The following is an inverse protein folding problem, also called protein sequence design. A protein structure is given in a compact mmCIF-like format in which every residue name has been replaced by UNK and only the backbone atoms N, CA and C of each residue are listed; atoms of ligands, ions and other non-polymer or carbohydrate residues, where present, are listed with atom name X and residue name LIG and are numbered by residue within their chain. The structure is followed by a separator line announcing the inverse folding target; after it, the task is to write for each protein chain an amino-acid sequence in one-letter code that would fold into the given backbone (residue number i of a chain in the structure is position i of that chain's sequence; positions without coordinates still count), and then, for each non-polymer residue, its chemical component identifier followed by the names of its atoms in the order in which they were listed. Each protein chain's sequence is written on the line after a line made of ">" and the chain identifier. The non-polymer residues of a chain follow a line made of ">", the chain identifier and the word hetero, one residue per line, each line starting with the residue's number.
data_IF_281997411312
#
_entry.id   IF_281997411312
#
_cell.length_a   1.000
_cell.length_b   1.000
_cell.length_c   1.000
_cell.angle_alpha   90.00
_cell.angle_beta   90.00
_cell.angle_gamma   90.00
#
_symmetry.space_group_name_H-M   'P 1'
#
loop_
_entity.id
_entity.type
_entity.pdbx_description
1 polymer ?
#
# COMPACT_ATOMS: atom_id res chain seq x y z
N UNK A 1 6.95 -7.96 15.01
CA UNK A 1 6.87 -5.89 14.79
C UNK A 1 6.53 -5.39 16.02
N UNK A 2 7.42 -5.81 17.42
CA UNK A 2 7.02 -5.14 18.50
C UNK A 2 7.94 -3.62 18.75
N UNK A 3 8.82 -3.25 17.69
CA UNK A 3 9.36 -2.00 17.45
C UNK A 3 8.97 -1.23 17.62
N UNK A 4 7.48 -0.93 16.35
CA UNK A 4 7.08 0.45 16.09
C UNK A 4 6.29 0.22 16.50
N UNK A 5 5.71 -0.45 17.96
CA UNK A 5 4.62 -0.22 18.64
C UNK A 5 5.45 0.63 20.15
N UNK A 6 5.92 1.55 19.36
CA UNK A 6 6.79 2.45 20.57
C UNK A 6 6.23 3.86 20.48
N UNK A 7 6.45 4.44 20.96
CA UNK A 7 6.29 6.00 20.90
C UNK A 7 5.41 6.86 20.27
N UNK A 8 5.52 7.59 19.64
CA UNK A 8 4.29 8.10 18.56
C UNK A 8 3.60 7.37 17.69
N UNK A 9 3.94 6.25 17.31
CA UNK A 9 3.88 5.12 15.93
C UNK A 9 2.93 4.00 16.49
N UNK A 10 2.70 4.03 17.87
CA UNK A 10 2.02 3.18 18.82
C UNK A 10 0.14 3.08 18.31
N UNK A 11 0.42 2.63 17.77
CA UNK A 11 -1.36 2.33 16.90
C UNK A 11 -1.78 0.75 17.07
N UNK A 12 -3.28 1.20 17.50
CA UNK A 12 -3.77 -0.13 17.94
C UNK A 12 -4.14 -0.80 16.67
N UNK A 13 -3.88 -1.97 16.83
CA UNK A 13 -4.44 -2.94 15.50
C UNK A 13 -3.55 -2.97 14.55
N UNK A 14 -2.45 -2.10 14.11
CA UNK A 14 -1.60 -1.55 12.99
C UNK A 14 -1.04 -2.86 12.53
N UNK A 15 -0.37 -3.57 13.81
CA UNK A 15 0.52 -4.74 13.41
C UNK A 15 -0.70 -6.00 13.32
N UNK A 16 -2.15 -5.84 13.10
CA UNK A 16 -2.56 -6.71 12.80
C UNK A 16 -2.39 -7.76 11.34
N UNK A 17 -2.32 -8.49 11.29
CA UNK A 17 -2.34 -9.63 9.75
C UNK A 17 -3.50 -9.21 8.70
N UNK A 18 -4.78 -8.62 9.49
CA UNK A 18 -5.52 -8.42 8.57
C UNK A 18 -5.43 -6.99 8.02
N UNK A 19 -5.14 -6.11 8.82
CA UNK A 19 -4.56 -4.44 8.61
C UNK A 19 -3.03 -4.62 7.52
N UNK A 20 -2.77 -5.29 7.91
CA UNK A 20 -1.23 -5.19 7.32
C UNK A 20 -1.46 -5.66 5.65
N UNK A 21 -2.76 -6.85 5.49
CA UNK A 21 -3.17 -7.53 3.98
C UNK A 21 -4.03 -6.51 3.60
N UNK A 22 -5.12 -6.02 4.56
CA UNK A 22 -5.73 -4.95 3.58
C UNK A 22 -4.48 -3.31 3.22
N UNK A 23 -3.60 -3.03 3.58
CA UNK A 23 -3.16 -1.79 3.71
C UNK A 23 -2.06 -2.16 2.05
N UNK A 24 -1.15 -3.68 2.17
CA UNK A 24 -0.48 -3.86 1.34
C UNK A 24 -1.63 -4.42 -0.08
N UNK A 25 -2.63 -3.92 -0.17
CA UNK A 25 -3.38 -4.57 -1.28
C UNK A 25 -3.81 -3.35 -2.23
N UNK A 26 -3.81 -2.19 -0.83
CA UNK A 26 -4.28 -0.70 -1.83
C UNK A 26 -3.06 -0.08 -1.88
N UNK A 27 -1.79 -0.13 -1.24
CA UNK A 27 -0.59 0.72 -1.82
C UNK A 27 -0.64 -0.29 -2.83
N UNK A 28 -0.22 -1.34 -3.24
CA UNK A 28 0.17 -2.07 -4.42
C UNK A 28 -0.43 -2.38 -5.76
N UNK A 29 -2.04 -2.24 -5.10
CA UNK A 29 -2.70 -1.99 -6.24
C UNK A 29 -2.77 -0.06 -6.76
N UNK A 30 -2.14 0.65 -6.30
CA UNK A 30 -2.57 1.95 -6.46
C UNK A 30 -1.00 2.23 -7.36
N UNK A 31 0.01 1.21 -6.58
CA UNK A 31 1.05 1.69 -7.63
C UNK A 31 0.92 0.90 -8.90
N UNK A 32 0.19 -0.36 -9.12
CA UNK A 32 0.09 -1.07 -10.20
C UNK A 32 -1.03 -0.38 -10.96
N UNK A 33 -1.80 0.30 -10.60
CA UNK A 33 -2.72 1.36 -11.28
C UNK A 33 -2.06 2.76 -11.99
N UNK A 34 -1.45 2.78 -11.45
CA UNK A 34 -0.90 4.21 -11.65
C UNK A 34 0.14 3.66 -12.94
N UNK A 35 1.29 2.54 -12.63
CA UNK A 35 1.69 2.22 -13.80
C UNK A 35 1.23 1.39 -14.50
N UNK A 36 -0.27 1.02 -14.72
CA UNK A 36 -0.41 0.64 -16.00
C UNK A 36 -1.51 1.92 -16.53
N UNK A 37 -1.69 3.08 -16.35
CA UNK A 37 -2.27 4.40 -16.67
C UNK A 37 -0.70 5.41 -17.15
N UNK A 38 0.00 5.40 -16.37
CA UNK A 38 1.82 6.16 -17.23
C UNK A 38 1.77 5.36 -18.43
N UNK A 39 1.64 4.09 -18.77
CA UNK A 39 1.89 3.12 -19.47
C UNK A 39 0.61 3.91 -20.75
N UNK A 40 0.02 3.43 -20.54
CA UNK A 40 -1.56 3.92 -21.47
C UNK A 40 -1.49 5.51 -21.90
N UNK A 41 -0.95 6.02 -20.95
CA UNK A 41 -0.72 7.89 -21.08
C UNK A 41 0.29 8.07 -22.02
N UNK A 42 1.63 7.17 -21.88
CA UNK A 42 2.78 7.87 -22.63
C UNK A 42 2.67 7.37 -23.59
N UNK A 43 2.53 6.15 -23.91
CA UNK A 43 2.03 5.01 -24.91
C UNK A 43 0.42 5.07 -25.17
N UNK A 44 0.14 5.51 -26.63
CA UNK A 44 -0.95 5.18 -27.42
C UNK A 44 -1.57 3.95 -27.89
N UNK A 45 -1.39 2.59 -26.37
CA UNK A 45 -2.15 1.53 -26.75
C UNK A 45 -3.42 1.50 -26.67
N UNK A 46 -3.81 1.50 -27.61
CA UNK A 46 -5.34 1.77 -28.19
C UNK A 46 -5.32 0.38 -28.36
#
# INVERSE_FOLDING_TARGET
>A
MSDFNRGIMKFDGADRQGAIALSAVIILGSIGCLIAWAVQAAYSFN
#
